data_IF_145662257626
#
_entry.id   IF_145662257626
#
_cell.length_a   1.000
_cell.length_b   1.000
_cell.length_c   1.000
_cell.angle_alpha   90.00
_cell.angle_beta   90.00
_cell.angle_gamma   90.00
#
_symmetry.space_group_name_H-M   'P 1'
#
loop_
_entity.id
_entity.type
_entity.pdbx_description
1 polymer ?
#
# COMPACT_ATOMS: atom_id res chain seq x y z
N UNK A 1 -11.66 17.15 -3.98
CA UNK A 1 -12.11 15.85 -3.94
C UNK A 1 -12.42 14.57 -3.13
N UNK A 2 -13.53 14.05 -3.19
CA UNK A 2 -13.99 13.46 -1.52
C UNK A 2 -14.06 11.87 -2.05
N UNK A 3 -13.52 11.01 -1.76
CA UNK A 3 -13.72 9.86 -2.66
C UNK A 3 -15.07 9.17 -2.29
N UNK A 4 -15.23 8.48 -3.61
CA UNK A 4 -16.55 7.91 -3.52
C UNK A 4 -17.18 7.35 -2.52
N UNK A 5 -18.70 6.91 -1.74
CA UNK A 5 -18.36 6.50 -0.66
C UNK A 5 -18.10 5.07 -0.41
N UNK A 6 -18.36 4.18 -1.44
CA UNK A 6 -17.88 2.66 -1.61
C UNK A 6 -16.45 2.86 -1.42
N UNK A 7 -15.19 3.37 -2.32
CA UNK A 7 -13.83 3.42 -1.76
C UNK A 7 -13.79 3.53 -0.76
N UNK A 8 -13.81 4.59 0.12
CA UNK A 8 -14.29 4.91 1.45
C UNK A 8 -14.41 3.84 2.19
N UNK A 9 -15.50 3.28 2.04
CA UNK A 9 -16.18 1.76 2.97
C UNK A 9 -14.94 0.62 2.99
N UNK A 10 -14.31 0.35 1.10
CA UNK A 10 -13.67 -0.45 1.07
C UNK A 10 -12.10 -0.28 1.59
N UNK A 11 -11.81 0.88 1.69
CA UNK A 11 -10.37 1.24 2.57
C UNK A 11 -10.66 1.07 4.21
N UNK A 12 -11.37 1.49 4.22
CA UNK A 12 -12.00 1.26 5.82
C UNK A 12 -11.76 -0.27 6.54
N UNK A 13 -12.89 -1.52 5.17
CA UNK A 13 -12.47 -2.78 5.74
C UNK A 13 -10.90 -3.04 4.98
N UNK A 14 -10.33 -2.91 4.26
CA UNK A 14 -9.55 -3.47 4.38
C UNK A 14 -7.71 -2.77 4.88
N UNK A 15 -7.61 -1.36 5.59
CA UNK A 15 -7.15 -1.28 6.35
C UNK A 15 -7.45 -2.10 7.84
N UNK A 16 -8.90 -2.05 8.36
CA UNK A 16 -8.96 -2.91 9.52
C UNK A 16 -8.64 -4.14 9.40
N UNK A 17 -8.64 -4.62 8.00
CA UNK A 17 -7.84 -6.02 7.80
C UNK A 17 -6.61 -6.45 8.02
N UNK A 18 -5.81 -5.59 7.06
CA UNK A 18 -4.45 -5.70 7.45
C UNK A 18 -4.05 -5.17 9.15
N UNK A 19 -4.58 -4.53 9.69
CA UNK A 19 -4.12 -4.18 11.18
C UNK A 19 -4.52 -5.61 11.52
N UNK A 20 -5.27 -6.25 11.86
CA UNK A 20 -5.86 -7.79 12.17
C UNK A 20 -4.72 -8.72 12.03
N UNK A 21 -4.22 -8.53 10.80
CA UNK A 21 -3.10 -9.29 10.17
C UNK A 21 -1.69 -9.33 10.75
N UNK A 22 -1.64 -7.61 10.80
CA UNK A 22 -0.33 -7.63 11.36
C UNK A 22 0.02 -7.62 13.10
N UNK A 23 -1.44 -7.46 13.71
CA UNK A 23 -1.55 -8.10 15.11
C UNK A 23 -1.25 -9.39 15.23
N UNK A 24 -1.51 -10.54 14.53
CA UNK A 24 -1.07 -11.69 14.50
C UNK A 24 0.01 -12.14 13.72
N UNK A 25 0.90 -11.12 13.77
CA UNK A 25 1.97 -11.61 12.48
C UNK A 25 3.03 -12.61 13.18
N UNK A 26 3.21 -11.83 14.34
CA UNK A 26 4.21 -13.05 15.17
C UNK A 26 3.91 -14.44 15.59
N UNK A 27 1.86 -14.43 15.63
CA UNK A 27 1.72 -15.29 16.74
C UNK A 27 1.30 -16.68 15.27
N UNK A 28 1.55 -16.12 14.14
CA UNK A 28 0.80 -17.13 13.18
C UNK A 28 2.27 -17.32 11.91
N UNK A 29 3.34 -16.24 12.40
CA UNK A 29 5.11 -16.65 11.30
C UNK A 29 4.48 -16.24 10.19
N UNK A 30 4.04 -15.63 10.31
CA UNK A 30 3.02 -14.84 8.70
C UNK A 30 4.35 -14.26 8.00
N UNK A 31 5.19 -13.27 8.92
CA UNK A 31 6.44 -11.74 8.41
C UNK A 31 5.30 -10.80 8.16
N UNK A 32 4.44 -11.09 8.18
CA UNK A 32 3.29 -9.68 7.18
C UNK A 32 3.30 -8.95 8.20
N UNK A 33 4.21 -7.71 9.15
CA UNK A 33 4.20 -6.69 9.97
C UNK A 33 4.13 -5.51 9.45
N UNK A 34 3.41 -4.60 9.95
CA UNK A 34 2.89 -3.07 9.79
C UNK A 34 3.44 -2.86 8.29
N UNK A 35 5.18 -2.69 8.89
CA UNK A 35 6.17 -2.42 7.58
C UNK A 35 5.50 -3.29 6.55
N UNK A 36 5.70 -4.64 6.53
CA UNK A 36 5.62 -5.20 5.35
C UNK A 36 4.48 -5.20 4.26
N UNK A 37 3.44 -5.18 5.39
CA UNK A 37 1.84 -4.88 4.78
C UNK A 37 1.81 -3.25 4.03
N UNK A 38 2.19 -2.58 4.91
CA UNK A 38 2.18 -1.02 3.93
C UNK A 38 3.74 -1.05 2.70
N UNK A 39 4.66 -1.87 2.39
CA UNK A 39 5.47 -1.62 1.38
C UNK A 39 5.24 -2.37 0.24
N UNK A 40 4.23 -3.30 0.68
CA UNK A 40 3.49 -4.17 -0.25
C UNK A 40 2.22 -3.77 -0.79
N UNK A 41 1.43 -3.18 -0.39
CA UNK A 41 0.01 -2.52 -0.36
C UNK A 41 -0.12 -0.87 -0.89
N UNK A 42 0.78 0.18 -0.17
CA UNK A 42 0.75 1.05 -0.77
C UNK A 42 0.78 1.09 -2.19
N UNK A 43 1.31 0.58 -2.72
CA UNK A 43 1.68 0.93 -4.73
C UNK A 43 0.16 1.18 -5.44
N UNK A 44 -0.47 -0.16 -4.87
CA UNK A 44 -1.68 -0.56 -5.16
C UNK A 44 -3.15 0.27 -5.04
N UNK A 45 -2.87 0.79 -3.61
CA UNK A 45 -3.89 2.14 -2.77
C UNK A 45 -3.76 3.38 -3.97
N UNK A 46 -2.24 3.80 -3.85
CA UNK A 46 -2.08 5.10 -4.40
C UNK A 46 -2.08 5.25 -6.07
N UNK A 47 -1.71 4.12 -6.36
CA UNK A 47 -1.72 3.79 -8.06
C UNK A 47 -3.55 3.90 -8.56
N UNK A 48 -4.64 3.42 -7.64
CA UNK A 48 -5.95 3.67 -7.85
C UNK A 48 -6.76 4.50 -7.36
N UNK A 49 -5.45 5.52 -6.27
CA UNK A 49 -6.13 7.17 -5.96
C UNK A 49 -5.31 7.94 -7.41
N UNK A 50 -4.65 7.42 -8.45
CA UNK A 50 -4.48 8.19 -9.87
C UNK A 50 -5.21 8.41 -10.69
N UNK A 51 -6.15 6.87 -10.69
CA UNK A 51 -7.01 7.00 -11.75
C UNK A 51 -7.71 8.12 -12.16
N UNK A 52 -7.52 9.48 -11.53
CA UNK A 52 -8.35 10.86 -12.02
C UNK A 52 -7.37 11.60 -12.77
N UNK A 53 -6.78 10.78 -13.95
CA UNK A 53 -6.92 10.95 -15.65
C UNK A 53 -4.64 11.42 -14.89
N UNK A 54 -4.13 11.16 -14.55
CA UNK A 54 -2.69 10.85 -14.50
C UNK A 54 -1.95 9.46 -14.29
N UNK A 55 -2.50 8.41 -15.51
CA UNK A 55 -1.31 7.56 -15.75
C UNK A 55 -0.24 7.76 -14.92
N UNK A 56 0.04 6.76 -14.09
CA UNK A 56 1.29 6.55 -13.66
C UNK A 56 2.38 6.26 -14.38
N UNK A 57 3.64 6.60 -15.32
CA UNK A 57 4.05 5.97 -16.17
C UNK A 57 5.17 4.80 -15.23
N UNK A 58 5.61 3.54 -16.75
CA UNK A 58 6.87 2.66 -15.58
C UNK A 58 7.63 3.34 -15.16
N UNK A 59 8.20 4.57 -15.80
CA UNK A 59 9.11 5.27 -15.55
C UNK A 59 8.74 6.08 -14.08
N UNK A 60 8.20 6.15 -13.37
CA UNK A 60 8.20 6.41 -12.30
C UNK A 60 8.52 5.02 -10.99
N UNK A 61 7.89 4.15 -11.71
CA UNK A 61 8.44 2.24 -10.72
C UNK A 61 9.88 2.06 -10.60
N UNK A 62 9.93 2.55 -11.83
CA UNK A 62 11.49 1.83 -11.83
C UNK A 62 12.69 3.53 -11.03
N UNK A 63 11.81 4.92 -10.43
CA UNK A 63 12.36 5.64 -9.56
C UNK A 63 12.31 5.08 -8.41
N UNK A 64 11.18 4.66 -7.95
CA UNK A 64 10.58 3.97 -6.28
C UNK A 64 11.54 2.91 -6.03
N UNK A 65 12.02 2.33 -7.38
CA UNK A 65 12.92 0.87 -6.83
C UNK A 65 14.06 1.09 -6.51
N UNK A 66 14.36 2.53 -7.18
CA UNK A 66 16.17 3.31 -6.87
C UNK A 66 15.88 4.27 -5.67
N UNK A 67 14.87 4.29 -4.81
CA UNK A 67 14.79 4.86 -3.36
C UNK A 67 14.95 3.89 -2.55
N UNK A 68 14.20 2.45 -2.64
CA UNK A 68 14.84 1.94 -1.83
C UNK A 68 16.47 1.81 -1.79
N UNK A 69 17.06 1.64 -3.08
CA UNK A 69 18.23 0.97 -3.56
C UNK A 69 19.18 2.24 -2.50
N UNK A 70 18.73 3.07 -2.53
CA UNK A 70 19.72 4.35 -2.00
C UNK A 70 19.23 4.96 -0.55
N UNK A 71 18.68 4.33 0.41
CA UNK A 71 18.18 3.94 1.58
C UNK A 71 18.52 2.87 2.39
N UNK A 72 19.78 2.38 1.59
CA UNK A 72 20.44 0.75 1.95
C UNK A 72 21.87 1.33 1.53
N UNK A 73 22.47 2.41 1.78
CA UNK A 73 24.35 2.99 1.78
C UNK A 73 24.02 3.29 3.02
#
# INVERSE_FOLDING_TARGET
MSLPVYTQRLLVLLFGTFRVIASNAERADTGMTSEALGVSVAPSFFHSCVSDGKTARMEDVLRFKLVDLIESR
#
